data_IF_883615587497
#
_entry.id   IF_883615587497
#
_cell.length_a   1.000
_cell.length_b   1.000
_cell.length_c   1.000
_cell.angle_alpha   90.00
_cell.angle_beta   90.00
_cell.angle_gamma   90.00
#
_symmetry.space_group_name_H-M   'P 1'
#
loop_
_entity.id
_entity.type
_entity.pdbx_description
1 polymer ?
#
# COMPACT_ATOMS: atom_id res chain seq x y z
N UNK A 1 -4.08 39.82 -2.73
CA UNK A 1 -3.71 39.14 -3.76
C UNK A 1 -4.09 38.15 -3.04
N UNK A 2 -5.16 37.42 -3.40
CA UNK A 2 -5.68 36.33 -3.57
C UNK A 2 -5.54 34.82 -4.59
N UNK A 3 -4.67 33.99 -3.60
CA UNK A 3 -4.51 33.35 -4.40
C UNK A 3 -5.41 31.73 -4.81
N UNK A 4 -5.78 31.88 -6.13
CA UNK A 4 -6.62 30.80 -7.31
C UNK A 4 -6.05 29.10 -6.48
N UNK A 5 -7.07 29.20 -5.77
CA UNK A 5 -7.23 27.93 -4.89
C UNK A 5 -7.78 26.43 -6.03
N UNK A 6 -8.26 27.10 -7.30
CA UNK A 6 -8.70 26.27 -8.35
C UNK A 6 -7.99 25.12 -8.22
N UNK A 7 -8.12 23.98 -8.41
CA UNK A 7 -6.91 22.92 -8.82
C UNK A 7 -6.41 23.43 -10.01
N UNK A 8 -5.06 23.05 -10.08
CA UNK A 8 -4.54 23.17 -11.40
C UNK A 8 -5.07 22.13 -12.56
N UNK A 9 -4.08 21.92 -12.87
CA UNK A 9 -3.93 20.17 -13.51
C UNK A 9 -4.58 18.98 -12.68
N UNK A 10 -6.17 18.75 -13.05
CA UNK A 10 -6.97 18.00 -12.64
C UNK A 10 -7.68 17.17 -13.39
N UNK A 11 -6.79 15.77 -13.18
CA UNK A 11 -7.16 14.46 -14.46
C UNK A 11 -8.43 14.81 -14.74
N UNK A 12 -9.43 15.12 -13.91
CA UNK A 12 -10.85 14.76 -14.09
C UNK A 12 -11.40 16.74 -14.60
N UNK A 13 -10.75 17.41 -15.28
CA UNK A 13 -10.95 18.48 -15.99
C UNK A 13 -10.90 18.52 -17.23
N UNK A 14 -10.90 17.60 -18.03
CA UNK A 14 -11.40 17.46 -19.25
C UNK A 14 -12.37 16.07 -19.97
N UNK A 15 -13.08 15.97 -20.41
CA UNK A 15 -14.13 14.96 -21.21
C UNK A 15 -13.61 14.22 -21.91
N UNK A 16 -12.75 14.50 -22.47
CA UNK A 16 -12.24 14.24 -23.66
C UNK A 16 -10.57 12.86 -23.48
N UNK A 17 -10.13 13.12 -22.05
CA UNK A 17 -9.16 12.50 -21.60
C UNK A 17 -9.85 11.03 -21.07
N UNK A 18 -9.38 10.13 -21.74
CA UNK A 18 -10.06 8.70 -21.45
C UNK A 18 -9.74 8.31 -19.87
N UNK A 19 -10.81 7.74 -18.81
CA UNK A 19 -10.31 7.23 -17.37
C UNK A 19 -8.96 6.28 -17.68
N UNK A 20 -8.48 6.24 -18.37
CA UNK A 20 -7.03 5.23 -18.36
C UNK A 20 -6.00 5.30 -19.58
N UNK A 21 -5.33 6.10 -19.67
CA UNK A 21 -4.18 6.51 -20.30
C UNK A 21 -3.32 5.78 -20.07
N UNK A 22 -3.33 4.31 -20.26
CA UNK A 22 -2.05 3.33 -20.54
C UNK A 22 -1.24 3.43 -21.26
N UNK A 23 -0.14 4.23 -21.15
CA UNK A 23 1.28 4.01 -21.82
C UNK A 23 1.97 2.54 -22.48
N UNK A 24 1.20 1.52 -21.59
CA UNK A 24 1.84 0.27 -21.59
C UNK A 24 3.49 -0.05 -21.65
N UNK A 25 4.05 0.90 -20.86
CA UNK A 25 5.80 0.81 -20.67
C UNK A 25 5.76 -0.92 -19.49
N UNK A 26 5.06 -0.82 -18.47
CA UNK A 26 5.10 -1.41 -17.46
C UNK A 26 3.45 -2.11 -17.11
N UNK A 27 3.99 -2.95 -16.51
CA UNK A 27 2.67 -3.61 -15.56
C UNK A 27 1.80 -2.86 -15.19
N UNK A 28 0.53 -2.51 -14.25
CA UNK A 28 0.34 -2.11 -13.60
C UNK A 28 0.68 -2.58 -12.01
N UNK A 29 0.87 -1.69 -11.03
CA UNK A 29 1.82 -2.18 -9.86
C UNK A 29 0.59 -1.41 -8.56
N UNK A 30 0.91 -2.01 -7.86
CA UNK A 30 0.63 -1.31 -6.41
C UNK A 30 1.23 -0.97 -5.42
N UNK A 31 1.13 -0.26 -4.48
CA UNK A 31 1.97 0.01 -3.13
C UNK A 31 1.36 -0.33 -2.12
N UNK A 32 2.31 -1.61 -1.10
CA UNK A 32 1.86 -2.14 -0.20
C UNK A 32 3.01 -1.13 0.93
N UNK A 33 2.50 -1.56 2.22
CA UNK A 33 3.31 -1.27 3.48
C UNK A 33 3.57 -2.15 4.32
N UNK A 34 4.85 -2.77 5.03
CA UNK A 34 4.22 -3.07 5.71
C UNK A 34 4.62 -2.82 7.49
N UNK A 35 4.02 -3.54 8.16
CA UNK A 35 3.55 -3.23 9.50
C UNK A 35 3.82 -4.03 10.25
N UNK A 36 4.35 -3.80 11.80
CA UNK A 36 4.03 -4.55 12.89
C UNK A 36 3.14 -4.18 13.50
N UNK A 37 2.29 -5.23 14.83
CA UNK A 37 1.87 -4.91 16.12
C UNK A 37 2.44 -5.33 17.09
N UNK A 38 2.86 -4.34 17.23
CA UNK A 38 3.47 -4.51 18.97
C UNK A 38 2.77 -3.92 20.29
N UNK A 39 2.68 -4.39 21.25
CA UNK A 39 1.50 -3.97 22.61
C UNK A 39 0.14 -3.62 21.75
N UNK A 40 -0.48 -3.65 20.66
CA UNK A 40 -1.34 -2.74 19.75
C UNK A 40 -1.30 -1.31 19.38
N UNK A 41 0.08 -1.22 19.31
CA UNK A 41 0.84 -0.43 18.45
C UNK A 41 1.47 -0.83 17.27
N UNK A 42 0.94 -0.02 16.30
CA UNK A 42 1.04 -0.01 14.50
C UNK A 42 2.30 0.46 14.48
N UNK A 43 3.73 0.04 14.32
CA UNK A 43 4.94 -0.06 13.71
C UNK A 43 5.28 -0.40 12.31
N UNK A 44 6.46 0.78 11.70
CA UNK A 44 6.40 0.29 10.26
C UNK A 44 7.57 -1.42 11.04
N UNK A 45 7.55 -2.00 9.98
CA UNK A 45 8.39 -3.57 9.39
C UNK A 45 9.91 -3.35 9.69
N UNK A 46 10.46 -2.33 8.99
CA UNK A 46 11.94 -2.36 9.11
C UNK A 46 12.39 -0.76 9.69
N UNK A 47 13.55 -1.30 10.44
CA UNK A 47 14.60 -0.34 11.30
C UNK A 47 15.12 0.82 10.48
N UNK A 48 15.24 1.81 10.96
CA UNK A 48 16.15 3.18 10.52
C UNK A 48 15.15 4.57 10.05
N UNK A 49 15.79 5.54 9.43
CA UNK A 49 15.52 6.73 9.69
C UNK A 49 14.49 6.94 8.93
N UNK A 50 14.23 6.37 7.61
CA UNK A 50 12.79 6.67 6.95
C UNK A 50 12.16 4.76 6.53
N UNK A 51 11.51 4.62 8.33
CA UNK A 51 10.91 3.20 8.34
C UNK A 51 9.84 3.02 7.69
N UNK A 52 9.29 3.70 7.54
CA UNK A 52 7.68 3.16 7.04
C UNK A 52 7.94 3.29 5.33
N UNK A 53 9.36 3.77 4.82
CA UNK A 53 9.24 3.92 3.27
C UNK A 53 10.39 2.88 3.47
N UNK A 54 11.12 2.48 3.81
CA UNK A 54 12.01 0.76 3.62
C UNK A 54 10.67 -0.09 3.88
N UNK A 55 9.98 0.29 4.69
CA UNK A 55 8.74 -1.07 4.68
C UNK A 55 8.08 -1.08 3.18
N UNK A 56 8.35 -0.02 2.38
CA UNK A 56 7.41 -0.24 1.20
C UNK A 56 7.69 -1.22 0.37
N UNK A 57 6.34 -1.75 -0.31
CA UNK A 57 6.90 -2.65 -1.60
C UNK A 57 5.92 -2.27 -2.58
N UNK A 58 6.42 -2.50 -3.47
CA UNK A 58 5.52 -2.22 -5.01
C UNK A 58 5.59 -3.70 -5.59
N UNK A 59 3.91 -4.26 -5.88
CA UNK A 59 3.74 -5.57 -6.35
C UNK A 59 2.93 -5.27 -7.93
N UNK A 60 3.10 -5.82 -8.53
CA UNK A 60 1.94 -6.75 -9.53
C UNK A 60 0.64 -6.39 -8.87
N UNK A 61 -0.14 -5.53 -9.95
CA UNK A 61 -1.73 -5.71 -9.64
C UNK A 61 -2.26 -7.41 -9.67
N UNK A 62 -1.90 -7.76 -10.76
CA UNK A 62 -2.42 -9.04 -11.18
C UNK A 62 -2.14 -9.87 -10.17
N UNK A 63 -0.89 -10.11 -9.77
CA UNK A 63 -0.50 -11.02 -8.64
C UNK A 63 -1.48 -10.34 -7.23
N UNK A 64 -1.09 -9.27 -6.58
CA UNK A 64 -1.74 -9.25 -5.57
C UNK A 64 -3.62 -9.41 -5.58
N UNK A 65 -4.23 -9.34 -6.95
CA UNK A 65 -5.60 -9.56 -6.71
C UNK A 65 -5.70 -11.10 -6.07
N UNK A 66 -4.95 -11.86 -6.75
CA UNK A 66 -5.12 -13.26 -6.67
C UNK A 66 -4.79 -13.41 -4.79
N UNK A 67 -3.60 -13.37 -4.47
CA UNK A 67 -3.13 -13.63 -2.91
C UNK A 67 -3.48 -12.70 -1.61
N UNK A 68 -4.39 -11.55 -1.88
CA UNK A 68 -4.54 -10.09 -0.88
C UNK A 68 -5.19 -11.10 0.60
N UNK A 69 -5.94 -12.14 0.01
CA UNK A 69 -6.82 -12.50 0.74
C UNK A 69 -6.02 -13.89 1.68
N UNK A 70 -4.70 -13.35 1.58
CA UNK A 70 -3.42 -14.78 2.16
C UNK A 70 -2.93 -13.65 3.42
N UNK A 71 -3.23 -12.35 3.57
CA UNK A 71 -2.39 -11.51 4.03
C UNK A 71 -3.41 -11.07 5.34
N UNK A 72 -2.67 -10.57 6.38
CA UNK A 72 -3.83 -9.70 7.54
C UNK A 72 -3.73 -8.57 6.91
N UNK A 73 -4.48 -8.14 6.83
CA UNK A 73 -4.83 -6.24 6.37
C UNK A 73 -4.86 -5.37 7.61
N UNK A 74 -4.45 -4.10 7.60
CA UNK A 74 -4.84 -3.29 8.50
C UNK A 74 -6.03 -2.87 8.03
N UNK A 75 -7.20 -2.93 8.74
CA UNK A 75 -8.11 -2.56 7.95
C UNK A 75 -9.43 -1.49 9.11
N UNK A 76 -10.56 -0.49 8.53
CA UNK A 76 -11.43 0.21 8.94
C UNK A 76 -10.61 1.37 9.95
N UNK A 77 -11.02 1.29 11.01
CA UNK A 77 -10.38 2.74 11.64
C UNK A 77 -8.91 2.92 12.19
N UNK A 78 -8.39 1.78 12.18
CA UNK A 78 -6.43 1.74 12.26
C UNK A 78 -6.07 2.35 11.22
N UNK A 79 -6.48 1.83 9.81
CA UNK A 79 -5.95 1.84 8.37
C UNK A 79 -6.59 3.79 8.58
N UNK A 80 -7.04 4.44 8.31
CA UNK A 80 -8.08 5.29 8.41
C UNK A 80 -7.07 6.48 9.45
N UNK A 81 -6.63 6.49 10.86
CA UNK A 81 -5.74 6.71 11.59
C UNK A 81 -4.03 6.89 10.89
N UNK A 82 -3.66 5.74 10.71
CA UNK A 82 -2.43 4.99 9.82
C UNK A 82 -2.50 6.68 8.35
N UNK A 83 -3.38 6.06 7.87
CA UNK A 83 -3.25 7.64 6.43
C UNK A 83 -3.20 8.48 6.72
N UNK A 84 -4.15 8.99 7.60
CA UNK A 84 -3.91 10.20 7.82
C UNK A 84 -2.23 10.99 8.54
N UNK A 85 -2.09 9.93 9.89
CA UNK A 85 -0.50 9.92 10.14
C UNK A 85 0.87 10.17 8.51
N UNK A 86 0.76 9.44 7.85
CA UNK A 86 1.78 8.99 6.94
C UNK A 86 1.14 9.74 5.83
N UNK A 87 -0.24 10.50 5.75
CA UNK A 87 -0.22 11.62 4.62
C UNK A 87 -0.57 10.34 3.30
N UNK A 88 -1.37 9.08 3.55
CA UNK A 88 -1.47 8.30 2.17
C UNK A 88 -3.00 8.28 1.94
N UNK A 89 -3.56 8.17 0.88
CA UNK A 89 -4.37 7.88 0.29
C UNK A 89 -5.50 7.23 0.88
N UNK A 90 -6.66 6.82 1.93
CA UNK A 90 -7.15 5.73 2.36
C UNK A 90 -7.76 4.70 1.21
N UNK A 91 -8.34 5.34 -0.11
CA UNK A 91 -8.76 4.24 -0.94
C UNK A 91 -7.49 3.46 -1.40
N UNK A 92 -5.97 3.97 -1.44
CA UNK A 92 -5.28 2.68 -1.95
C UNK A 92 -4.20 2.39 -1.15
N UNK A 93 -4.23 3.32 -0.26
CA UNK A 93 -3.31 2.54 0.86
C UNK A 93 -3.69 1.41 1.76
N UNK A 94 -2.73 -0.02 0.98
CA UNK A 94 -2.87 -1.20 1.60
C UNK A 94 -1.61 -1.59 3.20
N UNK A 95 -1.97 -1.97 4.09
CA UNK A 95 -0.79 -2.09 5.09
C UNK A 95 -1.20 -3.81 5.65
N UNK A 96 0.28 -4.29 4.85
CA UNK A 96 -0.03 -5.33 5.67
C UNK A 96 0.44 -5.53 7.12
N UNK A 97 -0.06 -6.68 7.93
CA UNK A 97 0.58 -6.71 9.41
C UNK A 97 1.57 -8.03 9.28
N UNK A 98 2.48 -7.45 9.65
CA UNK A 98 3.52 -9.18 9.51
C UNK A 98 3.62 -9.54 10.92
N UNK A 99 3.70 -10.53 11.13
CA UNK A 99 3.94 -11.18 12.27
C UNK A 99 5.18 -12.16 11.96
N UNK A 100 5.40 -12.45 12.97
CA UNK A 100 6.71 -13.57 13.27
C UNK A 100 5.59 -15.73 13.44
N UNK A 101 5.28 -15.37 12.53
CA UNK A 101 4.15 -16.74 12.03
C UNK A 101 4.70 -16.63 10.53
N UNK A 102 5.32 -18.47 9.95
CA UNK A 102 5.20 -18.35 8.70
C UNK A 102 3.65 -18.16 8.08
N UNK A 103 2.73 -18.03 8.95
CA UNK A 103 1.32 -18.30 8.21
C UNK A 103 1.46 -16.40 7.70
N UNK A 104 1.98 -15.84 7.53
CA UNK A 104 1.55 -14.41 7.69
C UNK A 104 2.10 -13.98 6.14
N UNK A 105 2.22 -15.40 5.41
CA UNK A 105 2.57 -15.03 4.21
C UNK A 105 4.08 -14.16 3.34
N UNK A 106 4.40 -13.89 4.45
CA UNK A 106 5.75 -12.42 4.58
C UNK A 106 6.93 -13.60 4.96
N UNK A 107 8.14 -13.42 4.06
CA UNK A 107 9.49 -14.02 4.91
C UNK A 107 10.51 -12.67 4.37
N UNK A 108 11.14 -12.55 5.79
CA UNK A 108 12.72 -11.91 4.98
C UNK A 108 13.34 -11.83 4.04
N UNK A 109 13.61 -13.37 4.03
CA UNK A 109 14.78 -13.65 2.66
C UNK A 109 14.13 -13.96 1.50
N UNK A 110 12.37 -13.79 1.24
CA UNK A 110 11.93 -14.29 -0.16
C UNK A 110 10.75 -13.32 -0.13
N UNK A 111 10.78 -12.51 0.57
CA UNK A 111 9.71 -11.26 0.25
C UNK A 111 7.96 -11.91 0.56
N UNK A 112 7.30 -11.26 -0.40
CA UNK A 112 5.74 -12.06 -0.22
C UNK A 112 5.74 -13.34 -1.04
N UNK A 113 5.27 -14.24 -0.09
CA UNK A 113 5.44 -15.31 -0.86
C UNK A 113 4.24 -15.94 -0.66
N UNK A 114 2.92 -15.15 0.18
CA UNK A 114 1.01 -15.50 0.31
C UNK A 114 1.32 -17.24 1.25
N UNK A 115 0.40 -17.69 0.89
CA UNK A 115 0.00 -19.04 1.37
C UNK A 115 0.21 -20.13 -0.03
N UNK A 116 1.92 -21.00 0.35
CA UNK A 116 2.02 -21.87 -0.48
C UNK A 116 0.94 -22.84 -0.96
N UNK A 117 0.41 -23.19 -1.87
CA UNK A 117 -0.05 -23.91 -1.99
C UNK A 117 0.82 -25.25 -2.30
N UNK A 118 0.30 -26.00 -0.73
CA UNK A 118 1.50 -27.67 -1.09
C UNK A 118 0.44 -28.69 -1.87
#
# INVERSE_FOLDING_TARGET
MLLNFKPGYSPDSSDFLADKLSTRLAEESITLWLAKNVDGQLLPYACGAHQWEMSMLRVRESWWRKHKAEFTLLAEKPLQQWCVQQHQNPDFAVVIIVTDSPDCGYSASEGLIGTMEV
#
